data_IF_845408862977
#
_entry.id   IF_845408862977
#
_cell.length_a   1.000
_cell.length_b   1.000
_cell.length_c   1.000
_cell.angle_alpha   90.00
_cell.angle_beta   90.00
_cell.angle_gamma   90.00
#
_symmetry.space_group_name_H-M   'P 1'
#
loop_
_entity.id
_entity.type
_entity.pdbx_description
1 polymer ?
#
# COMPACT_ATOMS: atom_id res chain seq x y z
N UNK A 1 4.37 15.69 5.65
CA UNK A 1 4.30 14.42 4.61
C UNK A 1 5.35 13.12 5.81
N UNK A 2 5.01 12.30 5.43
CA UNK A 2 5.81 11.14 6.57
C UNK A 2 7.28 11.10 5.82
N UNK A 3 8.03 11.48 4.90
CA UNK A 3 9.60 11.05 4.63
C UNK A 3 9.97 12.41 5.72
N UNK A 4 9.47 13.81 5.56
CA UNK A 4 10.38 14.37 6.89
C UNK A 4 9.66 14.27 8.16
N UNK A 5 8.83 13.43 8.25
CA UNK A 5 8.79 12.91 10.24
C UNK A 5 9.44 12.19 10.76
N UNK A 6 10.03 11.05 9.59
CA UNK A 6 10.62 10.01 10.02
C UNK A 6 12.30 10.70 9.82
N UNK A 7 12.51 11.53 8.92
CA UNK A 7 14.12 12.30 9.41
C UNK A 7 14.40 12.98 10.24
N UNK A 8 13.35 13.56 11.40
CA UNK A 8 13.52 13.68 12.80
C UNK A 8 14.23 12.77 13.37
N UNK A 9 13.97 11.94 13.41
CA UNK A 9 14.48 10.67 14.08
C UNK A 9 15.75 9.83 13.43
N UNK A 10 16.20 10.48 12.33
CA UNK A 10 17.38 9.35 11.48
C UNK A 10 16.73 8.36 11.00
N UNK A 11 15.56 8.40 10.37
CA UNK A 11 14.70 7.57 9.35
C UNK A 11 14.70 7.18 8.82
N UNK A 12 14.72 6.24 7.71
CA UNK A 12 14.55 6.88 6.42
C UNK A 12 13.68 5.66 6.08
N UNK A 13 12.65 5.82 4.89
CA UNK A 13 12.08 4.87 3.86
C UNK A 13 13.04 4.20 2.81
N UNK A 14 12.68 2.89 2.56
CA UNK A 14 13.14 1.94 1.78
C UNK A 14 12.26 1.96 0.57
N UNK A 15 12.67 3.15 -0.67
CA UNK A 15 12.01 2.87 -2.02
C UNK A 15 11.26 1.38 -2.25
N UNK A 16 11.97 0.22 -2.30
CA UNK A 16 11.73 -0.41 -2.97
C UNK A 16 10.55 -1.34 -2.27
N UNK A 17 10.79 -1.49 -0.76
CA UNK A 17 9.96 -1.52 0.09
C UNK A 17 8.77 -0.78 0.53
N UNK A 18 8.73 0.20 0.09
CA UNK A 18 7.65 1.17 0.64
C UNK A 18 7.15 2.04 -0.72
N UNK A 19 6.06 1.29 -0.97
CA UNK A 19 4.82 1.41 -2.26
C UNK A 19 3.26 1.85 -1.68
N UNK A 20 2.46 2.44 -2.48
CA UNK A 20 1.29 2.94 -2.24
C UNK A 20 0.43 1.66 -3.10
N UNK A 21 -0.21 1.30 -2.41
CA UNK A 21 -1.34 0.13 -2.87
C UNK A 21 -2.42 0.18 -2.50
N UNK A 22 -3.34 0.49 -3.94
CA UNK A 22 -5.45 0.81 -3.75
C UNK A 22 -5.41 -0.23 -2.91
N UNK A 23 -6.41 -0.36 -2.10
CA UNK A 23 -6.80 -1.14 -1.21
C UNK A 23 -8.09 -0.73 -0.58
N UNK A 24 -9.23 -1.88 -0.27
CA UNK A 24 -10.46 -1.53 0.12
C UNK A 24 -11.61 -1.39 -1.28
N UNK A 25 -12.85 -1.39 -0.34
CA UNK A 25 -13.98 -1.48 -1.13
C UNK A 25 -14.18 -0.99 -2.55
N UNK A 26 -13.72 0.76 -2.76
CA UNK A 26 -13.88 1.07 -4.47
C UNK A 26 -13.12 0.89 -5.05
N UNK A 27 -11.67 0.06 -4.29
CA UNK A 27 -10.63 -0.62 -5.48
C UNK A 27 -11.01 -1.92 -5.70
N UNK A 28 -11.97 -2.43 -5.12
CA UNK A 28 -12.13 -3.93 -5.35
C UNK A 28 -13.19 -3.93 -6.35
N UNK A 29 -14.40 -2.46 -6.20
CA UNK A 29 -15.21 -2.40 -7.42
C UNK A 29 -14.59 -2.41 -8.38
N UNK A 30 -13.56 -0.95 -8.96
CA UNK A 30 -13.08 -0.75 -9.40
C UNK A 30 -12.21 -1.79 -10.25
N UNK A 31 -11.35 -2.62 -9.62
CA UNK A 31 -10.88 -3.75 -10.07
C UNK A 31 -11.43 -4.69 -11.10
N UNK A 32 -12.76 -5.07 -10.63
CA UNK A 32 -13.62 -6.21 -10.86
C UNK A 32 -14.20 -5.69 -12.19
N UNK A 33 -15.07 -3.97 -11.89
CA UNK A 33 -15.50 -3.41 -13.10
C UNK A 33 -14.57 -3.71 -14.51
N UNK A 34 -13.49 -3.69 -14.65
CA UNK A 34 -12.22 -3.64 -15.63
C UNK A 34 -11.57 -4.91 -15.47
N UNK A 35 -12.72 -6.39 -15.35
CA UNK A 35 -11.72 -7.21 -14.90
C UNK A 35 -10.22 -7.53 -14.53
N UNK A 36 -9.72 -7.02 -13.37
CA UNK A 36 -8.48 -7.10 -13.27
C UNK A 36 -8.56 -8.05 -11.95
N UNK A 37 -7.92 -7.97 -11.34
CA UNK A 37 -7.22 -8.68 -9.71
C UNK A 37 -7.05 -7.26 -9.27
N UNK A 38 -7.52 -7.08 -7.89
CA UNK A 38 -7.02 -6.25 -6.76
C UNK A 38 -5.56 -6.42 -6.57
N UNK A 39 -4.41 -5.28 -6.69
CA UNK A 39 -3.06 -5.74 -5.95
C UNK A 39 -3.41 -5.84 -4.58
N UNK A 40 -2.54 -7.01 -3.27
CA UNK A 40 -2.34 -7.33 -2.35
C UNK A 40 -1.49 -7.03 -1.60
N UNK A 41 -1.53 -7.03 -0.40
CA UNK A 41 0.07 -7.07 0.30
C UNK A 41 -0.19 -7.88 1.98
N UNK A 42 1.00 -7.98 2.15
CA UNK A 42 1.08 -8.40 3.55
C UNK A 42 1.15 -7.73 5.13
N UNK A 43 0.36 -7.76 5.69
CA UNK A 43 0.59 -7.06 6.67
C UNK A 43 0.26 -7.90 7.97
N UNK A 44 1.38 -7.70 9.04
CA UNK A 44 1.24 -8.70 10.09
C UNK A 44 0.70 -9.84 9.90
N UNK A 45 0.88 -10.85 8.29
CA UNK A 45 0.91 -12.23 8.40
C UNK A 45 -0.50 -12.27 7.67
N UNK A 46 -1.18 -11.33 7.84
CA UNK A 46 -2.60 -11.08 6.82
C UNK A 46 -2.70 -10.10 5.35
N UNK A 47 -3.47 -10.99 4.73
CA UNK A 47 -2.99 -10.55 3.34
C UNK A 47 -4.56 -9.46 3.10
N UNK A 48 -4.13 -8.49 3.01
CA UNK A 48 -5.21 -7.19 2.35
C UNK A 48 -5.25 -7.04 1.25
N UNK A 49 -6.49 -7.10 1.33
CA UNK A 49 -6.85 -6.77 -0.45
C UNK A 49 -7.47 -5.31 -0.60
#
# INVERSE_FOLDING_TARGET
MLPKRLNKYSLELHGDKSQLIPAGHIAALRANQFGKRLPTFNFLGFTCY
#
